data_IF_200168202537
#
_entry.id   IF_200168202537
#
_cell.length_a   1.000
_cell.length_b   1.000
_cell.length_c   1.000
_cell.angle_alpha   90.00
_cell.angle_beta   90.00
_cell.angle_gamma   90.00
#
_symmetry.space_group_name_H-M   'P 1'
#
loop_
_entity.id
_entity.type
_entity.pdbx_description
1 polymer ?
#
# COMPACT_ATOMS: atom_id res chain seq x y z
N UNK A 1 -20.90 44.87 -7.09
CA UNK A 1 -19.57 44.27 -5.81
C UNK A 1 -20.32 42.68 -5.82
N UNK A 2 -21.27 42.64 -5.11
CA UNK A 2 -21.98 41.35 -5.05
C UNK A 2 -21.44 40.37 -5.83
N UNK A 3 -21.55 40.66 -7.83
CA UNK A 3 -21.89 39.54 -8.33
C UNK A 3 -20.24 39.02 -8.40
N UNK A 4 -19.06 40.24 -7.83
CA UNK A 4 -17.73 39.42 -8.29
C UNK A 4 -17.15 38.46 -7.24
N UNK A 5 -17.97 39.13 -5.53
CA UNK A 5 -17.81 38.03 -4.82
C UNK A 5 -18.47 36.80 -4.93
N UNK A 6 -19.68 36.84 -5.49
CA UNK A 6 -20.00 35.05 -5.69
C UNK A 6 -19.19 34.18 -6.60
N UNK A 7 -18.79 34.77 -7.73
CA UNK A 7 -17.76 34.33 -8.56
C UNK A 7 -16.23 33.84 -7.80
N UNK A 8 -16.07 34.63 -6.67
CA UNK A 8 -14.75 34.42 -6.40
C UNK A 8 -14.72 33.45 -5.03
N UNK A 9 -15.78 33.51 -4.50
CA UNK A 9 -16.07 31.90 -3.52
C UNK A 9 -16.63 31.16 -4.40
N UNK A 10 -17.34 31.04 -5.54
CA UNK A 10 -17.11 29.36 -6.21
C UNK A 10 -16.32 29.17 -6.84
N UNK A 11 -15.14 30.04 -7.41
CA UNK A 11 -13.97 29.80 -7.80
C UNK A 11 -13.36 28.82 -6.52
N UNK A 12 -13.05 29.29 -5.28
CA UNK A 12 -12.38 29.01 -3.94
C UNK A 12 -13.14 27.30 -3.93
N UNK A 13 -14.64 27.22 -3.72
CA UNK A 13 -15.03 25.94 -3.53
C UNK A 13 -14.54 24.74 -5.24
N UNK A 14 -14.46 25.35 -6.04
CA UNK A 14 -13.87 24.41 -7.13
C UNK A 14 -12.54 23.59 -6.99
N UNK A 15 -11.99 24.32 -6.35
CA UNK A 15 -10.07 24.12 -5.66
C UNK A 15 -10.27 23.21 -4.47
N UNK A 16 -11.43 23.18 -4.02
CA UNK A 16 -11.17 21.56 -2.90
C UNK A 16 -11.84 20.42 -3.73
N UNK A 17 -10.54 20.02 -4.34
CA UNK A 17 -10.29 18.43 -5.37
C UNK A 17 -9.87 17.68 -4.10
N UNK A 18 -10.74 17.16 -3.14
CA UNK A 18 -9.83 15.48 -2.49
C UNK A 18 -9.14 14.85 -3.24
N UNK A 19 -8.03 15.05 -2.78
CA UNK A 19 -7.07 13.91 -3.51
C UNK A 19 -7.48 12.66 -3.47
N UNK A 20 -7.78 11.76 -3.72
CA UNK A 20 -8.08 10.07 -3.23
C UNK A 20 -6.70 9.88 -3.30
N UNK A 21 -6.57 8.81 -2.34
CA UNK A 21 -5.14 8.33 -2.10
C UNK A 21 -4.99 7.09 -3.19
N UNK A 22 -4.07 7.23 -3.98
CA UNK A 22 -3.78 6.37 -5.73
C UNK A 22 -3.59 4.82 -4.94
N UNK A 23 -4.91 4.29 -5.06
CA UNK A 23 -4.66 2.49 -4.96
C UNK A 23 -3.34 1.74 -6.51
N UNK A 24 -2.50 1.28 -6.34
CA UNK A 24 -1.37 0.96 -7.30
C UNK A 24 -2.09 -0.52 -7.40
N UNK A 25 -1.93 -1.10 -8.70
CA UNK A 25 -1.87 -2.53 -9.10
C UNK A 25 -0.94 -3.33 -8.40
N UNK A 26 -1.29 -4.17 -7.76
CA UNK A 26 -0.01 -5.19 -7.03
C UNK A 26 0.87 -5.77 -8.09
N UNK A 27 0.70 -6.37 -9.31
CA UNK A 27 1.41 -6.50 -10.44
C UNK A 27 0.94 -6.22 -11.95
N UNK A 28 1.75 -5.93 -12.40
CA UNK A 28 1.89 -5.21 -13.84
C UNK A 28 2.32 -6.62 -14.57
N UNK A 29 1.78 -6.23 -16.00
CA UNK A 29 2.10 -7.55 -16.90
C UNK A 29 3.80 -7.78 -17.34
N UNK A 30 4.62 -6.55 -17.55
CA UNK A 30 5.56 -6.12 -18.02
C UNK A 30 6.62 -6.32 -16.49
N UNK A 31 6.01 -6.57 -15.37
CA UNK A 31 7.23 -6.50 -14.09
C UNK A 31 8.06 -7.79 -14.22
N UNK A 32 8.16 -9.06 -14.99
CA UNK A 32 8.98 -9.19 -15.10
C UNK A 32 10.32 -9.41 -16.21
N UNK A 33 9.95 -8.36 -16.96
CA UNK A 33 10.97 -7.71 -17.91
C UNK A 33 11.71 -6.68 -17.59
N UNK A 34 11.40 -6.10 -16.33
CA UNK A 34 12.35 -5.52 -15.73
C UNK A 34 13.37 -6.05 -15.37
N UNK A 35 14.26 -4.79 -15.92
CA UNK A 35 15.85 -5.32 -14.87
C UNK A 35 16.15 -4.75 -13.34
N UNK A 36 17.32 -4.54 -12.89
CA UNK A 36 16.94 -4.60 -11.08
C UNK A 36 17.50 -3.53 -10.81
N UNK A 37 17.93 -2.52 -11.83
CA UNK A 37 17.70 -0.93 -11.31
C UNK A 37 16.25 -0.25 -11.39
N UNK A 38 15.37 -0.99 -13.07
CA UNK A 38 13.70 -0.49 -13.08
C UNK A 38 13.01 -0.88 -11.98
N UNK A 39 13.17 -2.83 -11.30
CA UNK A 39 12.33 -2.83 -10.56
C UNK A 39 12.77 -2.13 -9.16
N UNK A 40 14.10 -1.73 -8.57
CA UNK A 40 14.61 -0.41 -7.56
C UNK A 40 13.44 0.69 -7.43
N UNK A 41 13.97 1.05 -8.86
CA UNK A 41 13.03 2.67 -9.11
C UNK A 41 11.61 2.36 -9.02
N UNK A 42 10.95 1.32 -9.46
CA UNK A 42 9.59 1.00 -9.11
C UNK A 42 9.53 0.32 -7.82
N UNK A 43 10.12 -0.43 -7.11
CA UNK A 43 10.03 -0.21 -5.20
C UNK A 43 10.42 0.99 -4.46
N UNK A 44 10.87 2.03 -5.29
CA UNK A 44 11.03 3.90 -4.17
C UNK A 44 9.99 3.98 -4.55
N UNK A 45 9.00 4.03 -5.68
CA UNK A 45 7.70 4.93 -6.69
C UNK A 45 6.53 3.94 -5.39
N UNK A 46 6.74 2.65 -5.00
CA UNK A 46 5.82 1.83 -4.57
C UNK A 46 6.27 2.35 -3.13
N UNK A 47 6.57 2.61 -2.54
CA UNK A 47 7.35 3.41 -1.08
C UNK A 47 6.77 5.12 -0.95
N UNK A 48 6.81 5.58 -2.16
CA UNK A 48 5.91 6.86 -2.20
C UNK A 48 4.44 6.55 -2.07
N UNK A 49 4.05 6.13 -2.89
CA UNK A 49 2.41 5.75 -2.77
C UNK A 49 2.34 5.40 -1.41
N UNK A 50 2.83 4.56 -0.69
CA UNK A 50 2.81 4.12 0.97
C UNK A 50 2.65 5.05 1.75
N UNK A 51 3.89 6.10 1.30
CA UNK A 51 3.94 7.12 2.70
C UNK A 51 2.89 8.51 1.89
N UNK A 52 2.19 8.72 0.86
CA UNK A 52 0.96 9.62 0.66
C UNK A 52 -0.25 9.36 0.84
N UNK A 53 0.04 8.04 1.31
CA UNK A 53 -1.10 7.14 1.76
C UNK A 53 -1.34 7.44 3.39
N UNK A 54 -0.31 7.44 3.70
CA UNK A 54 0.26 7.09 5.18
C UNK A 54 -0.44 8.72 5.87
N UNK A 55 0.20 9.78 5.26
CA UNK A 55 0.01 11.01 5.15
C UNK A 55 -1.05 11.41 5.45
N UNK A 56 -2.08 11.02 4.32
CA UNK A 56 -3.48 11.34 3.94
C UNK A 56 -4.43 10.79 5.28
N UNK A 57 -4.31 9.16 6.14
CA UNK A 57 -4.61 8.42 6.89
C UNK A 57 -4.32 9.42 8.27
N UNK A 58 -2.91 10.04 8.47
CA UNK A 58 -2.42 10.93 9.77
C UNK A 58 -3.09 12.12 10.02
N UNK A 59 -3.26 12.33 8.77
CA UNK A 59 -3.83 14.19 8.71
C UNK A 59 -5.27 14.07 9.52
N UNK A 60 -6.03 13.00 8.58
CA UNK A 60 -7.81 12.70 9.33
C UNK A 60 -7.33 12.06 10.73
N UNK A 61 -6.24 11.84 11.26
CA UNK A 61 -6.75 11.17 12.71
C UNK A 61 -5.91 12.32 13.73
N UNK A 62 -4.98 13.27 13.03
CA UNK A 62 -4.16 13.97 14.57
C UNK A 62 -5.38 15.05 14.17
N UNK A 63 -6.02 15.97 13.08
CA UNK A 63 -6.60 16.87 12.99
C UNK A 63 -7.88 17.27 13.14
N UNK A 64 -7.91 17.88 14.44
CA UNK A 64 -9.38 19.21 14.92
C UNK A 64 -10.29 18.13 14.70
N UNK A 65 -11.22 17.99 15.70
CA UNK A 65 -11.81 17.07 15.96
C UNK A 65 -13.60 17.43 15.90
N UNK A 66 -13.54 18.95 15.65
CA UNK A 66 -14.38 20.09 15.18
C UNK A 66 -14.93 19.62 13.79
N UNK A 67 -14.28 19.29 12.59
CA UNK A 67 -14.10 18.90 11.65
C UNK A 67 -14.33 17.78 10.96
N UNK A 68 -14.42 16.80 11.82
CA UNK A 68 -14.80 14.98 12.18
C UNK A 68 -16.12 15.39 11.75
N UNK A 69 -16.57 15.76 12.48
CA UNK A 69 -18.20 16.04 13.02
C UNK A 69 -19.23 16.21 12.38
N UNK A 70 -19.07 17.14 11.25
CA UNK A 70 -19.64 18.16 10.14
C UNK A 70 -19.14 17.02 8.72
N UNK A 71 -18.23 16.36 8.52
CA UNK A 71 -18.12 15.02 7.59
C UNK A 71 -17.67 14.09 7.62
N UNK A 72 -18.24 13.50 8.85
CA UNK A 72 -18.06 12.07 9.35
C UNK A 72 -18.13 10.88 8.36
N UNK A 73 -19.16 11.15 7.47
CA UNK A 73 -19.10 9.87 6.38
C UNK A 73 -18.21 9.90 5.20
N UNK A 74 -18.03 11.19 4.99
CA UNK A 74 -16.61 11.33 3.74
C UNK A 74 -15.10 10.96 4.15
N UNK A 75 -14.74 11.64 5.44
CA UNK A 75 -14.05 10.51 6.50
C UNK A 75 -13.53 9.25 6.71
N UNK A 76 -14.52 8.64 6.76
CA UNK A 76 -14.44 7.30 7.05
C UNK A 76 -14.22 6.66 5.45
N UNK A 77 -14.85 7.02 4.70
CA UNK A 77 -14.58 6.62 2.99
C UNK A 77 -13.53 6.81 2.81
N UNK A 78 -12.65 7.92 3.55
CA UNK A 78 -11.04 8.81 2.96
C UNK A 78 -10.25 7.54 3.96
N UNK A 79 -10.40 7.84 4.88
CA UNK A 79 -9.56 6.54 5.91
C UNK A 79 -8.89 4.71 5.15
N UNK A 80 -10.10 4.68 4.97
CA UNK A 80 -10.98 2.99 4.28
C UNK A 80 -9.82 3.13 3.26
N UNK A 81 -10.28 4.59 2.24
CA UNK A 81 -9.56 3.91 1.00
C UNK A 81 -7.76 4.24 0.98
N UNK A 82 -7.43 5.39 2.48
CA UNK A 82 -5.58 5.06 2.72
C UNK A 82 -5.83 3.92 3.05
N UNK A 83 -5.91 2.95 4.06
CA UNK A 83 -5.97 2.02 3.96
C UNK A 83 -5.94 0.40 3.09
N UNK A 84 -6.88 0.77 2.01
CA UNK A 84 -6.47 -0.04 1.15
C UNK A 84 -5.31 0.17 0.32
N UNK A 85 -4.81 1.31 -0.20
CA UNK A 85 -3.79 2.11 -1.04
C UNK A 85 -2.28 1.81 -0.47
N UNK A 86 -2.75 2.08 1.75
CA UNK A 86 -1.51 0.79 2.03
C UNK A 86 -1.13 -0.34 1.66
N UNK A 87 -1.97 -1.04 2.04
CA UNK A 87 -1.65 -2.30 1.45
C UNK A 87 -1.86 -2.62 0.40
N UNK A 88 -1.89 -2.30 -0.86
CA UNK A 88 -1.86 -2.76 -1.96
C UNK A 88 -0.88 -2.11 -2.18
N UNK A 89 -0.01 -1.02 -1.95
CA UNK A 89 1.38 -0.51 -1.93
C UNK A 89 2.41 -1.78 -1.38
N UNK A 90 2.15 -2.35 0.05
CA UNK A 90 2.68 -3.24 0.77
C UNK A 90 2.40 -4.06 -0.12
N UNK A 91 1.89 -4.76 -0.80
CA UNK A 91 1.66 -5.88 -1.91
C UNK A 91 2.39 -5.36 -2.94
N UNK A 92 2.46 -4.51 -3.34
CA UNK A 92 2.89 -4.36 -4.37
C UNK A 92 4.66 -4.60 -4.50
N UNK A 93 5.09 -3.72 -3.20
CA UNK A 93 6.12 -3.60 -2.84
C UNK A 93 7.11 -4.89 -2.69
N UNK A 94 6.43 -5.93 -1.87
CA UNK A 94 6.79 -7.31 -1.65
C UNK A 94 6.73 -7.82 -3.35
N UNK A 95 5.85 -7.63 -4.35
CA UNK A 95 5.64 -8.85 -5.24
C UNK A 95 6.57 -7.90 -5.90
N UNK A 96 7.41 -7.03 -5.89
CA UNK A 96 8.86 -6.40 -6.73
C UNK A 96 10.08 -7.46 -6.31
N UNK A 97 10.19 -7.00 -4.67
CA UNK A 97 10.86 -7.97 -4.09
C UNK A 97 10.95 -9.17 -4.52
N UNK A 98 9.85 -10.14 -4.39
CA UNK A 98 10.23 -11.23 -5.08
C UNK A 98 10.89 -12.00 -6.37
N UNK A 99 10.22 -10.22 -7.32
CA UNK A 99 10.72 -10.44 -8.76
C UNK A 99 12.07 -10.47 -8.48
N UNK A 100 12.61 -9.52 -7.74
CA UNK A 100 14.49 -8.82 -7.72
C UNK A 100 14.86 -10.06 -6.80
N UNK A 101 14.50 -10.61 -6.21
CA UNK A 101 14.97 -12.41 -5.43
C UNK A 101 15.16 -12.98 -6.30
N UNK A 102 14.32 -13.73 -7.57
CA UNK A 102 14.30 -14.80 -8.28
C UNK A 102 15.18 -14.53 -9.26
N UNK A 103 15.61 -13.35 -9.62
CA UNK A 103 16.62 -12.47 -10.86
C UNK A 103 18.20 -11.95 -10.44
N UNK A 104 18.19 -12.65 -9.13
CA UNK A 104 19.73 -12.35 -7.93
C UNK A 104 19.80 -11.20 -7.93
N UNK A 105 19.15 -10.05 -8.03
CA UNK A 105 19.22 -8.85 -7.95
C UNK A 105 19.58 -8.30 -6.47
N UNK A 106 21.26 -7.85 -6.63
CA UNK A 106 22.00 -7.53 -5.17
C UNK A 106 21.56 -6.88 -3.88
N UNK A 107 20.68 -5.79 -4.48
CA UNK A 107 19.67 -5.69 -3.08
C UNK A 107 18.79 -6.03 -2.75
N UNK A 108 17.89 -7.49 -3.30
CA UNK A 108 16.61 -8.31 -2.87
C UNK A 108 16.62 -8.31 -1.37
N UNK A 109 17.88 -9.32 -1.00
CA UNK A 109 17.78 -9.17 0.36
C UNK A 109 17.65 -8.22 1.33
N UNK A 110 18.30 -6.99 1.25
CA UNK A 110 18.02 -5.59 1.87
C UNK A 110 16.93 -5.21 2.18
N UNK A 111 16.13 -5.65 0.68
CA UNK A 111 14.58 -4.89 0.96
C UNK A 111 13.88 -5.49 1.33
N UNK A 112 14.04 -7.03 1.02
CA UNK A 112 12.93 -7.73 1.67
C UNK A 112 13.34 -7.51 3.49
N UNK A 113 14.37 -7.94 4.00
CA UNK A 113 14.33 -7.59 5.56
C UNK A 113 13.63 -6.08 5.96
N UNK A 114 13.44 -4.76 5.14
CA UNK A 114 13.13 -3.34 5.26
C UNK A 114 11.74 -3.92 5.15
N UNK A 115 11.15 -4.35 4.26
CA UNK A 115 9.90 -4.74 4.08
C UNK A 115 9.03 -5.93 5.63
N UNK A 116 9.91 -6.66 6.13
CA UNK A 116 9.31 -7.48 7.00
C UNK A 116 9.08 -6.77 8.21
N UNK A 117 9.86 -5.86 8.34
CA UNK A 117 9.58 -4.87 9.11
C UNK A 117 8.28 -4.07 9.57
N UNK A 118 8.06 -3.65 8.41
CA UNK A 118 6.86 -2.43 8.13
C UNK A 118 5.74 -3.01 7.37
N UNK A 119 5.58 -3.69 6.87
CA UNK A 119 4.63 -4.94 5.94
C UNK A 119 3.04 -5.10 6.56
N UNK A 120 1.93 -4.15 5.90
CA UNK A 120 0.98 -5.25 6.37
C UNK A 120 0.06 -5.58 4.99
N UNK A 121 0.15 -6.97 4.72
CA UNK A 121 0.45 -7.76 4.03
C UNK A 121 -1.39 -7.85 3.89
N UNK A 122 -1.93 -7.98 2.86
CA UNK A 122 -3.31 -9.07 2.67
C UNK A 122 -3.46 -9.95 2.80
N UNK A 123 -4.01 -10.82 3.64
CA UNK A 123 -4.02 -12.31 3.99
C UNK A 123 -4.20 -13.30 2.84
N UNK A 124 -4.54 -12.72 1.41
CA UNK A 124 -4.06 -13.59 0.02
C UNK A 124 -2.30 -13.55 -0.35
N UNK A 125 -1.82 -12.50 -0.10
CA UNK A 125 -0.18 -12.14 0.12
C UNK A 125 0.53 -12.84 0.94
N UNK A 126 0.02 -12.84 2.58
CA UNK A 126 0.54 -13.86 3.49
C UNK A 126 0.34 -14.98 3.15
N UNK A 127 -0.73 -15.74 2.43
CA UNK A 127 -0.83 -17.53 2.35
C UNK A 127 -0.14 -17.31 1.26
N UNK A 128 0.21 -16.51 0.13
CA UNK A 128 1.25 -16.67 -1.26
C UNK A 128 2.95 -17.02 -1.06
N UNK A 129 2.74 -16.08 0.38
CA UNK A 129 4.34 -15.89 0.82
C UNK A 129 4.67 -17.53 1.59
N UNK A 130 4.26 -17.86 2.20
CA UNK A 130 3.72 -19.30 3.48
C UNK A 130 4.46 -20.03 2.39
N UNK A 131 3.76 -20.25 0.77
CA UNK A 131 3.61 -21.44 -0.36
C UNK A 131 5.21 -21.50 -0.58
N UNK A 132 5.27 -20.04 -0.85
CA UNK A 132 6.70 -19.64 -1.63
C UNK A 132 8.06 -20.00 -0.75
N UNK A 133 7.79 -19.96 0.60
CA UNK A 133 8.94 -20.24 1.50
C UNK A 133 8.52 -21.81 1.52
N UNK A 134 7.64 -22.69 1.58
CA UNK A 134 7.15 -24.05 1.54
C UNK A 134 8.03 -24.36 0.12
N UNK A 135 7.86 -24.51 -0.82
CA UNK A 135 8.31 -24.69 -2.13
C UNK A 135 10.20 -24.03 -2.16
N UNK A 136 10.59 -23.30 -1.69
CA UNK A 136 12.01 -23.08 -1.52
C UNK A 136 12.57 -23.98 -0.45
N UNK A 137 11.99 -24.91 0.28
CA UNK A 137 12.24 -25.60 1.38
C UNK A 137 12.90 -25.18 2.10
N UNK A 138 12.50 -23.42 2.71
CA UNK A 138 12.82 -22.83 4.23
C UNK A 138 12.13 -23.49 5.31
N UNK A 139 10.57 -23.92 4.93
CA UNK A 139 9.80 -24.38 6.10
C UNK A 139 8.99 -25.53 5.44
N UNK A 140 8.82 -26.76 6.59
CA UNK A 140 8.62 -27.82 6.38
C UNK A 140 6.50 -27.44 5.73
N UNK A 141 6.37 -28.70 5.51
CA UNK A 141 5.48 -29.05 5.36
C UNK A 141 3.77 -28.75 6.36
N UNK A 142 4.35 -28.94 7.27
CA UNK A 142 3.38 -28.73 8.92
C UNK A 142 3.75 -27.46 9.57
N UNK A 143 4.59 -26.59 9.15
CA UNK A 143 4.93 -25.61 9.33
C UNK A 143 4.17 -24.22 8.20
N UNK A 144 4.10 -24.92 7.26
CA UNK A 144 3.17 -24.74 5.95
C UNK A 144 1.61 -24.48 6.36
N UNK A 145 1.39 -25.63 6.84
CA UNK A 145 -0.53 -26.20 6.82
C UNK A 145 -0.65 -25.29 8.40
N UNK A 146 0.29 -25.57 9.78
CA UNK A 146 -0.12 -24.37 10.78
C UNK A 146 -0.10 -23.09 10.32
N UNK A 147 0.99 -22.35 9.66
CA UNK A 147 0.72 -21.09 9.78
C UNK A 147 -0.60 -20.41 8.72
N UNK A 148 -0.70 -21.34 7.89
CA UNK A 148 -1.99 -20.97 7.23
C UNK A 148 -3.44 -21.15 7.62
N UNK A 149 -3.84 -22.06 8.85
CA UNK A 149 -4.42 -21.96 9.53
C UNK A 149 -4.66 -21.14 10.40
N UNK A 150 -3.70 -20.66 11.05
CA UNK A 150 -2.94 -19.26 11.95
C UNK A 150 -3.71 -18.25 11.48
N UNK A 151 -3.10 -18.54 10.16
CA UNK A 151 -3.76 -17.00 9.37
C UNK A 151 -5.07 -17.18 8.91
N UNK A 152 -5.46 -17.70 8.54
CA UNK A 152 -7.21 -18.32 8.03
C UNK A 152 -8.32 -17.88 9.63
N UNK A 153 -7.64 -18.11 11.05
CA UNK A 153 -8.41 -17.76 12.12
C UNK A 153 -8.35 -16.87 12.41
N UNK A 154 -7.65 -15.79 12.19
CA UNK A 154 -7.71 -14.07 12.47
C UNK A 154 -8.83 -13.78 12.30
N UNK A 155 -9.46 -14.17 10.93
CA UNK A 155 -11.16 -12.99 10.89
C UNK A 155 -11.78 -13.60 11.66
#
# INVERSE_FOLDING_TARGET
>A
MKKKLIFLIIALVTLCSCAKPTVVDVSLPNDKDLNCSELTDEFNETRRFKKEAQDVKDFNTGGNMTRTLLFWPALVKTLHNADVAIRAADDRAYHIVDIMDNKKCEDANKLYSELSKTISLTLSFEIKRLNQLYKRGIITEEEFIDAKKKLLSKD
#
